data_IF_614691603038
#
_entry.id   IF_614691603038
#
_cell.length_a   1.000
_cell.length_b   1.000
_cell.length_c   1.000
_cell.angle_alpha   90.00
_cell.angle_beta   90.00
_cell.angle_gamma   90.00
#
_symmetry.space_group_name_H-M   'P 1'
#
loop_
_entity.id
_entity.type
_entity.pdbx_description
1 polymer ?
#
# COMPACT_ATOMS: atom_id res chain seq x y z
N UNK A 1 -39.88 20.23 18.93
CA UNK A 1 -40.20 20.25 17.97
C UNK A 1 -38.68 19.86 16.94
N UNK A 2 -37.43 20.66 17.35
CA UNK A 2 -36.76 21.12 16.86
C UNK A 2 -35.51 19.87 17.36
N UNK A 3 -35.71 19.50 18.49
CA UNK A 3 -34.46 18.24 18.95
C UNK A 3 -35.33 17.11 18.22
N UNK A 4 -36.55 17.04 18.29
CA UNK A 4 -36.86 15.56 17.19
C UNK A 4 -36.41 15.76 15.82
N UNK A 5 -36.41 16.82 15.08
CA UNK A 5 -35.73 16.58 13.63
C UNK A 5 -34.11 16.75 13.79
N UNK A 6 -33.22 16.99 14.76
CA UNK A 6 -31.79 16.94 14.88
C UNK A 6 -31.83 15.69 15.16
N UNK A 7 -32.46 14.92 15.85
CA UNK A 7 -32.16 12.97 16.25
C UNK A 7 -32.62 12.10 15.25
N UNK A 8 -33.74 12.84 14.24
CA UNK A 8 -34.01 11.87 13.18
C UNK A 8 -33.10 12.21 11.96
N UNK A 9 -33.00 13.39 11.90
CA UNK A 9 -31.54 13.68 11.19
C UNK A 9 -30.02 12.77 11.15
N UNK A 10 -29.73 12.82 12.59
CA UNK A 10 -28.49 12.12 13.17
C UNK A 10 -28.87 10.51 12.67
N UNK A 11 -30.15 10.12 13.42
CA UNK A 11 -30.53 8.59 12.45
C UNK A 11 -29.73 8.17 11.14
N UNK A 12 -30.81 9.34 10.48
CA UNK A 12 -30.66 8.80 9.03
C UNK A 12 -29.28 9.36 8.61
N UNK A 13 -28.23 10.24 9.26
CA UNK A 13 -26.54 10.57 8.56
C UNK A 13 -26.60 8.71 9.40
N UNK A 14 -26.55 7.94 10.31
CA UNK A 14 -26.10 6.86 10.89
C UNK A 14 -26.38 5.55 9.66
N UNK A 15 -27.48 6.01 9.68
CA UNK A 15 -28.02 4.48 8.15
C UNK A 15 -27.66 4.87 7.22
N UNK A 16 -27.07 6.02 6.76
CA UNK A 16 -26.46 5.95 5.50
C UNK A 16 -24.81 5.82 5.37
N UNK A 17 -24.40 6.01 6.74
CA UNK A 17 -23.18 5.35 6.84
C UNK A 17 -22.96 3.81 6.84
N UNK A 18 -23.91 3.25 7.60
CA UNK A 18 -24.24 1.71 7.32
C UNK A 18 -24.43 1.49 6.24
N UNK A 19 -25.46 2.03 5.51
CA UNK A 19 -25.27 1.78 4.10
C UNK A 19 -24.13 1.49 3.37
N UNK A 20 -23.62 2.99 3.04
CA UNK A 20 -22.25 2.93 2.44
C UNK A 20 -20.91 2.25 2.85
N UNK A 21 -21.03 1.87 4.26
CA UNK A 21 -19.78 0.95 4.66
C UNK A 21 -20.40 -0.40 3.81
N UNK A 22 -22.23 -1.06 3.87
CA UNK A 22 -21.96 -2.49 3.67
C UNK A 22 -21.76 -2.35 2.20
N UNK A 23 -22.48 -1.62 1.16
CA UNK A 23 -21.45 -1.27 -0.34
C UNK A 23 -20.24 -1.54 -0.55
N UNK A 24 -19.40 -0.62 0.18
CA UNK A 24 -18.47 -0.79 0.26
C UNK A 24 -17.35 -2.08 0.31
N UNK A 25 -18.47 -2.92 1.87
CA UNK A 25 -18.01 -4.16 1.46
C UNK A 25 -18.33 -5.28 0.59
N UNK A 26 -19.18 -5.02 -0.15
CA UNK A 26 -19.43 -5.98 -1.08
C UNK A 26 -19.10 -5.63 -2.10
N UNK A 27 -18.17 -4.36 -2.62
CA UNK A 27 -17.21 -4.12 -3.95
C UNK A 27 -16.13 -4.46 -3.54
N UNK A 28 -15.63 -4.69 -2.15
CA UNK A 28 -14.12 -4.78 -1.65
C UNK A 28 -14.48 -6.47 -1.90
N UNK A 29 -15.07 -7.26 -1.22
CA UNK A 29 -15.77 -8.74 -1.63
C UNK A 29 -15.35 -9.29 -2.97
N UNK A 30 -16.36 -8.76 -3.78
CA UNK A 30 -15.92 -8.42 -5.26
C UNK A 30 -14.69 -8.91 -5.38
N UNK A 31 -13.94 -7.36 -5.55
CA UNK A 31 -12.62 -7.11 -6.69
C UNK A 31 -11.67 -8.57 -5.87
N UNK A 32 -11.76 -9.08 -4.23
CA UNK A 32 -10.70 -10.10 -3.90
C UNK A 32 -11.15 -11.24 -4.36
N UNK A 33 -12.50 -11.78 -4.56
CA UNK A 33 -13.18 -12.65 -6.10
C UNK A 33 -12.38 -12.62 -6.79
N UNK A 34 -12.20 -11.12 -7.61
CA UNK A 34 -12.06 -11.70 -9.10
C UNK A 34 -10.10 -11.55 -9.21
N UNK A 35 -9.29 -11.11 -8.31
CA UNK A 35 -8.25 -10.93 -8.30
C UNK A 35 -7.88 -12.66 -7.02
N UNK A 36 -9.14 -13.23 -6.58
CA UNK A 36 -8.43 -14.67 -6.42
C UNK A 36 -8.60 -15.79 -7.44
N UNK A 37 -9.62 -15.22 -7.82
CA UNK A 37 -10.41 -16.34 -9.80
C UNK A 37 -9.01 -15.89 -10.46
N UNK A 38 -8.71 -15.01 -10.73
CA UNK A 38 -7.60 -14.54 -12.28
C UNK A 38 -5.71 -15.39 -11.50
N UNK A 39 -5.74 -14.87 -10.52
CA UNK A 39 -4.84 -15.57 -10.16
C UNK A 39 -4.37 -17.28 -9.53
N UNK A 40 -5.41 -17.82 -9.21
CA UNK A 40 -5.78 -19.16 -9.61
C UNK A 40 -5.51 -19.87 -10.85
N UNK A 41 -6.75 -19.37 -11.65
CA UNK A 41 -5.94 -20.05 -13.44
C UNK A 41 -4.94 -19.80 -13.68
N UNK A 42 -4.07 -18.63 -12.88
CA UNK A 42 -2.87 -18.60 -13.23
C UNK A 42 -1.79 -19.44 -13.30
N UNK A 43 -1.62 -19.74 -11.98
CA UNK A 43 -1.22 -20.79 -10.66
C UNK A 43 -1.94 -22.23 -11.92
N UNK A 44 -3.05 -22.58 -11.54
CA UNK A 44 -3.31 -23.98 -12.75
C UNK A 44 -2.89 -24.05 -13.84
N UNK A 45 -2.73 -23.52 -14.77
CA UNK A 45 -1.89 -23.21 -16.19
C UNK A 45 -0.63 -23.53 -15.73
N UNK A 46 0.21 -22.75 -15.06
CA UNK A 46 1.56 -23.08 -15.32
C UNK A 46 2.09 -24.19 -14.33
N UNK A 47 0.86 -24.70 -13.20
CA UNK A 47 1.17 -26.15 -12.66
C UNK A 47 0.66 -27.16 -13.69
N UNK A 48 -0.06 -26.89 -14.81
CA UNK A 48 -0.35 -28.01 -16.01
C UNK A 48 0.99 -28.05 -16.81
N UNK A 49 1.35 -26.68 -17.22
CA UNK A 49 2.37 -26.74 -17.91
C UNK A 49 4.11 -27.19 -17.36
N UNK A 50 3.84 -26.99 -16.06
CA UNK A 50 5.10 -27.52 -15.30
C UNK A 50 5.08 -29.06 -15.61
N UNK A 51 4.28 -29.95 -14.78
CA UNK A 51 3.94 -31.06 -15.17
C UNK A 51 4.18 -31.73 -16.56
N UNK A 52 3.68 -30.84 -17.60
CA UNK A 52 3.98 -31.68 -18.78
C UNK A 52 5.45 -31.08 -19.62
N UNK A 53 5.84 -30.42 -19.07
CA UNK A 53 7.38 -30.48 -19.29
C UNK A 53 8.48 -31.11 -18.45
N UNK A 54 7.82 -31.39 -16.94
CA UNK A 54 8.60 -31.90 -15.94
C UNK A 54 9.51 -33.46 -16.94
N UNK A 55 9.37 -33.91 -17.77
CA UNK A 55 9.94 -35.26 -18.12
C UNK A 55 10.71 -35.06 -19.65
N UNK A 56 10.93 -33.54 -20.23
CA UNK A 56 11.08 -33.21 -21.42
C UNK A 56 12.25 -31.94 -21.06
N UNK A 57 12.15 -31.19 -19.98
CA UNK A 57 12.81 -30.16 -19.73
C UNK A 57 12.36 -29.98 -18.19
N UNK A 58 13.38 -30.41 -17.46
CA UNK A 58 12.94 -29.86 -15.77
C UNK A 58 13.42 -28.23 -15.75
N UNK A 59 14.49 -28.26 -16.32
CA UNK A 59 14.65 -26.74 -16.20
C UNK A 59 13.22 -25.47 -15.99
N UNK A 60 12.75 -25.62 -17.44
CA UNK A 60 11.31 -24.93 -17.68
C UNK A 60 10.10 -25.07 -16.63
N UNK A 61 10.65 -26.81 -16.25
CA UNK A 61 9.41 -27.61 -14.90
C UNK A 61 9.59 -26.23 -13.59
N UNK A 62 11.11 -26.17 -13.50
CA UNK A 62 11.67 -25.54 -12.05
C UNK A 62 11.02 -23.88 -12.13
N UNK A 63 11.36 -23.57 -13.05
CA UNK A 63 11.30 -22.13 -13.55
C UNK A 63 9.69 -21.24 -13.53
N UNK A 64 9.05 -22.67 -13.78
CA UNK A 64 7.44 -22.55 -13.53
C UNK A 64 6.62 -22.53 -12.34
N UNK A 65 7.55 -23.31 -11.59
CA UNK A 65 7.42 -23.53 -9.99
C UNK A 65 7.58 -22.64 -9.09
N UNK A 66 8.85 -22.09 -9.57
CA UNK A 66 8.90 -20.63 -8.56
C UNK A 66 8.32 -19.46 -9.38
N UNK A 67 7.48 -19.06 -10.39
CA UNK A 67 6.58 -17.98 -11.04
C UNK A 67 5.41 -18.64 -9.98
N UNK A 68 4.88 -20.02 -9.79
CA UNK A 68 3.87 -20.22 -9.24
C UNK A 68 4.20 -19.60 -7.67
N UNK A 69 5.29 -19.72 -6.98
CA UNK A 69 5.26 -19.63 -5.79
C UNK A 69 5.61 -18.28 -5.25
N UNK A 70 5.83 -17.12 -6.18
CA UNK A 70 6.31 -15.91 -6.38
C UNK A 70 4.34 -15.58 -6.65
N UNK A 71 3.62 -15.70 -7.44
CA UNK A 71 2.66 -15.44 -7.86
C UNK A 71 1.46 -15.25 -6.60
N UNK A 72 1.61 -16.70 -6.16
CA UNK A 72 1.03 -17.02 -4.72
C UNK A 72 1.20 -16.57 -3.45
N UNK A 73 2.62 -16.17 -3.07
CA UNK A 73 3.33 -15.07 -2.37
C UNK A 73 3.12 -13.82 -2.44
N UNK A 74 2.87 -13.29 -3.42
CA UNK A 74 2.24 -11.71 -3.94
C UNK A 74 0.59 -11.77 -3.57
N UNK A 75 0.07 -12.92 -4.56
CA UNK A 75 -1.38 -12.66 -4.07
C UNK A 75 -2.06 -13.02 -2.57
N UNK A 76 -1.20 -13.33 -1.87
CA UNK A 76 -1.72 -13.80 -0.42
C UNK A 76 -1.11 -12.26 0.16
N UNK A 77 -0.70 -11.57 0.07
CA UNK A 77 0.32 -10.47 0.54
C UNK A 77 -0.98 -9.34 -0.20
N UNK A 78 -1.81 -9.67 -0.90
CA UNK A 78 -3.05 -8.58 -1.80
C UNK A 78 -3.98 -8.65 -0.67
N UNK A 79 -4.19 -9.41 -0.88
CA UNK A 79 -5.67 -10.32 -0.19
C UNK A 79 -5.35 -10.28 1.36
N UNK A 80 -4.13 -9.91 1.86
CA UNK A 80 -4.08 -9.83 3.60
C UNK A 80 -4.46 -7.85 3.27
N UNK A 81 -3.58 -7.55 2.50
CA UNK A 81 -3.76 -6.23 2.36
C UNK A 81 -5.56 -5.34 2.35
N UNK A 82 -5.97 -5.99 1.59
CA UNK A 82 -7.44 -5.77 1.41
C UNK A 82 -8.18 -6.06 2.51
N UNK A 83 -7.86 -7.40 3.32
CA UNK A 83 -8.32 -7.93 4.27
C UNK A 83 -8.36 -7.05 5.53
N UNK A 84 -7.23 -6.48 5.90
CA UNK A 84 -6.66 -5.26 6.85
C UNK A 84 -7.86 -3.94 6.56
N UNK A 85 -7.94 -3.69 5.20
CA UNK A 85 -9.04 -2.90 5.61
C UNK A 85 -10.73 -3.05 6.19
N UNK A 86 -11.03 -4.64 5.88
CA UNK A 86 -12.19 -4.97 5.97
C UNK A 86 -11.69 -5.06 7.86
N UNK A 87 -11.05 -5.46 8.22
CA UNK A 87 -10.76 -5.41 9.87
C UNK A 87 -10.46 -4.06 10.57
N UNK A 88 -10.98 -3.36 9.52
CA UNK A 88 -10.86 -1.94 10.76
C UNK A 88 -12.37 -1.37 10.75
N UNK A 89 -12.97 -2.16 10.44
CA UNK A 89 -14.19 -1.75 10.25
C UNK A 89 -15.52 -2.51 11.57
N UNK A 90 -14.54 -3.28 12.18
CA UNK A 90 -15.21 -4.41 12.61
C UNK A 90 -14.75 -4.81 14.12
N UNK A 91 -13.55 -4.12 14.31
CA UNK A 91 -12.50 -4.40 15.88
C UNK A 91 -12.46 -3.20 16.44
N UNK A 92 -13.99 -3.25 17.05
CA UNK A 92 -13.62 -2.31 18.34
C UNK A 92 -13.41 -3.10 19.58
N UNK A 93 -12.22 -3.67 19.46
CA UNK A 93 -11.34 -3.71 20.46
C UNK A 93 -9.82 -3.24 20.50
N UNK A 94 -9.51 -2.11 21.02
CA UNK A 94 -8.34 -1.85 21.93
C UNK A 94 -7.23 -1.65 20.93
N UNK A 95 -7.27 -1.22 19.77
CA UNK A 95 -5.66 -0.99 18.98
C UNK A 95 -6.16 0.11 18.17
N UNK A 96 -5.30 0.79 18.54
CA UNK A 96 -5.16 2.21 17.85
C UNK A 96 -4.86 2.51 16.52
N UNK A 97 -5.60 2.94 15.43
CA UNK A 97 -5.25 3.03 14.23
C UNK A 97 -3.82 2.92 14.00
N UNK A 98 -2.75 2.54 13.66
CA UNK A 98 -0.94 3.17 13.37
C UNK A 98 -1.26 4.36 12.68
N UNK A 99 -0.13 5.34 13.13
CA UNK A 99 -0.02 6.77 13.28
C UNK A 99 1.23 6.96 13.05
N UNK A 100 1.26 8.22 12.65
CA UNK A 100 2.45 9.08 12.66
C UNK A 100 3.95 8.45 13.66
N UNK A 101 3.40 7.84 15.16
CA UNK A 101 4.01 7.33 15.75
C UNK A 101 4.44 6.05 15.66
N UNK A 102 4.26 5.26 15.01
CA UNK A 102 4.33 3.65 14.63
C UNK A 102 5.56 3.53 13.47
N UNK A 103 5.65 5.06 12.48
CA UNK A 103 6.69 5.39 11.81
C UNK A 103 7.86 4.35 11.87
N UNK A 104 8.46 5.24 12.97
CA UNK A 104 9.94 4.57 13.48
C UNK A 104 9.66 2.92 13.69
N UNK A 105 8.90 2.26 13.78
CA UNK A 105 8.69 0.77 13.61
C UNK A 105 8.71 0.12 12.54
N UNK A 106 8.21 0.78 11.28
CA UNK A 106 8.04 0.40 10.37
C UNK A 106 9.67 0.61 9.82
N UNK A 107 10.15 1.60 10.10
CA UNK A 107 11.46 2.02 9.49
C UNK A 107 13.00 0.92 10.10
N UNK A 108 12.98 0.90 11.12
CA UNK A 108 13.19 -0.41 12.41
C UNK A 108 12.87 -1.88 11.37
N UNK A 109 12.24 -2.09 11.17
CA UNK A 109 11.72 -3.24 10.20
C UNK A 109 12.36 -3.34 8.72
N UNK A 110 11.90 -2.32 8.24
CA UNK A 110 12.89 -2.41 7.18
C UNK A 110 14.26 -2.37 7.27
N UNK A 111 14.85 -1.94 7.99
CA UNK A 111 16.61 -1.64 8.56
C UNK A 111 17.04 -3.78 8.72
N UNK A 112 15.99 -4.25 9.86
CA UNK A 112 15.90 -5.17 9.99
C UNK A 112 16.04 -6.82 8.89
N UNK A 113 15.25 -6.24 8.08
CA UNK A 113 15.59 -6.90 6.33
C UNK A 113 17.05 -7.04 5.86
N UNK A 114 17.79 -6.09 6.11
CA UNK A 114 19.40 -5.76 5.60
C UNK A 114 19.21 -4.97 4.61
N UNK A 115 18.32 -3.80 4.32
CA UNK A 115 18.07 -2.74 3.70
C UNK A 115 18.73 -1.45 4.99
N UNK A 116 19.82 -0.96 3.86
CA UNK A 116 20.28 0.63 4.31
C UNK A 116 19.45 2.02 3.99
N UNK A 117 19.02 2.14 5.10
CA UNK A 117 17.84 3.76 4.59
C UNK A 117 18.57 4.55 5.45
N UNK A 118 18.66 5.70 4.79
CA UNK A 118 18.45 7.46 5.65
C UNK A 118 17.50 7.91 5.87
N UNK A 119 17.26 8.08 7.02
CA UNK A 119 15.82 9.01 7.25
C UNK A 119 16.40 10.54 7.87
N UNK A 120 15.66 11.35 6.65
CA UNK A 120 15.70 12.63 7.23
C UNK A 120 14.32 13.33 7.73
N UNK A 121 14.58 14.27 8.56
CA UNK A 121 13.48 15.08 8.86
C UNK A 121 12.01 14.31 9.47
N UNK A 122 12.34 12.98 10.11
CA UNK A 122 11.18 12.47 11.05
C UNK A 122 10.30 13.55 12.09
N UNK A 123 10.88 14.40 12.74
CA UNK A 123 10.22 15.50 13.24
C UNK A 123 9.36 16.03 12.53
N UNK A 124 9.52 16.32 11.34
CA UNK A 124 7.68 16.73 10.56
C UNK A 124 6.75 15.94 10.71
N UNK A 125 6.86 14.76 11.16
CA UNK A 125 5.66 13.98 10.98
C UNK A 125 4.40 14.69 12.33
N UNK A 126 3.10 14.11 11.14
CA UNK A 126 1.97 14.98 12.47
C UNK A 126 1.20 14.44 13.29
N UNK A 127 2.13 14.34 14.41
CA UNK A 127 2.08 13.57 15.73
C UNK A 127 0.35 14.38 16.07
N UNK A 128 0.06 15.71 15.99
CA UNK A 128 -1.45 15.82 16.57
C UNK A 128 -2.41 16.26 15.46
N UNK A 129 -1.67 15.98 14.52
CA UNK A 129 -2.87 15.92 13.69
C UNK A 129 -4.43 15.01 14.00
N UNK A 130 -5.33 14.84 12.77
CA UNK A 130 -6.48 13.61 12.86
C UNK A 130 -5.76 12.60 12.83
N UNK A 131 -5.96 11.73 13.26
CA UNK A 131 -5.79 9.79 12.99
C UNK A 131 -6.20 9.35 11.38
N UNK A 132 -6.86 9.83 10.98
CA UNK A 132 -7.23 9.50 9.53
C UNK A 132 -6.10 9.76 8.90
N UNK A 133 -5.52 11.27 9.10
CA UNK A 133 -4.76 11.54 8.21
C UNK A 133 -2.92 11.14 8.76
N UNK A 134 -2.74 10.74 9.98
CA UNK A 134 -2.24 10.07 10.48
C UNK A 134 -1.91 8.61 10.31
N UNK A 135 -2.91 7.73 10.29
CA UNK A 135 -3.13 6.59 9.12
C UNK A 135 -2.63 6.80 7.80
N UNK A 136 -3.14 7.65 7.50
CA UNK A 136 -3.03 7.99 5.70
C UNK A 136 -1.31 8.55 5.60
N UNK A 137 -0.76 9.04 6.13
CA UNK A 137 0.78 9.55 6.27
C UNK A 137 1.66 7.43 6.28
N UNK A 138 0.97 7.22 7.65
CA UNK A 138 1.47 5.57 7.55
C UNK A 138 1.58 4.71 6.89
N UNK A 139 0.58 4.76 6.26
CA UNK A 139 0.30 4.19 4.77
C UNK A 139 1.21 4.32 4.13
N UNK A 140 1.10 5.89 3.14
CA UNK A 140 2.28 6.25 2.07
C UNK A 140 3.85 5.72 2.54
N UNK A 141 4.39 5.78 4.15
CA UNK A 141 5.56 5.47 4.24
C UNK A 141 5.62 4.17 4.13
N UNK A 142 4.88 3.10 4.41
CA UNK A 142 4.77 1.72 4.83
C UNK A 142 4.83 1.32 2.83
N UNK A 143 4.04 2.06 1.97
CA UNK A 143 3.97 1.79 0.40
C UNK A 143 5.40 2.39 0.23
N UNK A 144 6.09 3.56 0.51
CA UNK A 144 7.51 4.07 0.06
C UNK A 144 8.53 2.75 0.59
N UNK A 145 8.09 2.48 1.85
CA UNK A 145 9.78 1.63 2.02
C UNK A 145 9.12 -0.11 1.49
N UNK A 146 8.16 -0.32 1.36
CA UNK A 146 7.87 -1.65 0.19
C UNK A 146 8.44 -1.50 -1.02
N UNK A 147 8.67 0.01 -2.16
CA UNK A 147 8.77 0.18 -2.98
C UNK A 147 10.16 0.00 -3.22
N UNK A 148 10.98 0.67 -2.02
CA UNK A 148 12.67 0.62 -1.57
C UNK A 148 13.26 -0.51 -1.68
N UNK A 149 12.56 -1.47 -0.56
CA UNK A 149 12.96 -2.58 -0.58
C UNK A 149 12.79 -3.49 -1.61
N UNK A 150 11.64 -3.44 -2.54
CA UNK A 150 11.53 -4.34 -3.79
C UNK A 150 12.17 -3.63 -4.99
N UNK A 151 12.33 -2.95 -5.10
CA UNK A 151 13.32 -1.88 -6.58
C UNK A 151 14.27 -1.61 -6.11
N UNK A 152 15.18 -1.18 -5.12
CA UNK A 152 16.41 -0.93 -4.87
C UNK A 152 17.51 -1.61 -5.13
N UNK A 153 18.26 -1.64 -6.20
CA UNK A 153 18.97 -2.45 -7.10
C UNK A 153 20.18 -3.19 -5.73
N UNK A 154 21.06 -1.92 -4.52
CA UNK A 154 21.92 -1.93 -4.15
C UNK A 154 21.53 -1.96 -2.28
N UNK A 155 20.16 -2.41 -2.08
CA UNK A 155 19.50 -2.57 -0.53
C UNK A 155 19.58 -0.89 0.10
N UNK A 156 19.69 -0.10 -0.63
CA UNK A 156 19.86 1.30 -0.11
C UNK A 156 18.54 2.23 -0.82
N UNK A 157 18.51 3.21 0.40
CA UNK A 157 17.55 4.23 -0.21
C UNK A 157 17.37 5.40 1.20
N UNK A 158 17.06 6.17 0.81
CA UNK A 158 16.64 7.69 1.26
C UNK A 158 15.26 8.02 1.38
N UNK A 159 15.15 8.31 2.99
CA UNK A 159 13.39 8.48 2.83
C UNK A 159 13.31 10.33 3.69
N UNK A 160 12.61 11.02 3.14
CA UNK A 160 12.91 12.51 3.62
C UNK A 160 11.50 12.54 3.63
N UNK A 161 11.34 13.43 5.38
CA UNK A 161 9.95 14.31 5.51
C UNK A 161 10.14 15.73 5.45
N UNK A 162 9.53 15.96 5.26
CA UNK A 162 9.39 17.86 5.24
C UNK A 162 8.10 18.63 5.70
N UNK A 163 7.92 19.31 6.58
CA UNK A 163 6.51 19.58 6.72
C UNK A 163 6.68 21.06 6.08
N UNK A 164 5.41 21.33 5.19
CA UNK A 164 5.37 22.75 4.97
C UNK A 164 3.96 23.53 5.41
N UNK A 165 3.90 25.11 5.14
CA UNK A 165 2.60 25.50 5.80
C UNK A 165 1.29 24.46 5.43
N UNK A 166 1.25 23.94 4.57
CA UNK A 166 0.03 23.46 3.77
C UNK A 166 -0.28 21.46 4.42
N UNK A 167 0.64 21.22 5.11
CA UNK A 167 0.66 19.40 5.23
C UNK A 167 2.02 18.88 5.17
N UNK A 168 2.52 17.94 4.66
CA UNK A 168 3.46 16.97 4.39
C UNK A 168 3.84 16.72 3.58
N UNK A 169 5.17 16.67 2.87
CA UNK A 169 6.13 16.41 1.65
C UNK A 169 6.81 15.10 2.07
N UNK A 170 6.42 13.85 1.83
CA UNK A 170 7.39 12.75 1.95
C UNK A 170 8.06 12.53 0.82
N UNK A 171 9.38 12.11 0.14
CA UNK A 171 10.33 11.88 -0.45
C UNK A 171 10.59 10.57 -0.34
N UNK A 172 10.93 9.63 -1.41
CA UNK A 172 11.74 8.47 -0.80
C UNK A 172 12.53 8.31 -2.75
N UNK A 173 14.04 8.49 -2.23
CA UNK A 173 15.34 7.46 -3.28
C UNK A 173 15.64 6.33 -3.14
N UNK A 174 15.92 5.99 -4.38
CA UNK A 174 16.55 4.59 -4.45
C UNK A 174 17.55 4.17 -5.25
N UNK A 175 19.10 3.69 -5.69
CA UNK A 175 19.45 3.18 -6.70
C UNK A 175 18.27 1.94 -7.36
N UNK A 176 17.87 2.93 -8.71
CA UNK A 176 17.08 2.01 -9.77
C UNK A 176 17.65 0.83 -9.91
N UNK A 177 16.84 -0.82 -10.34
CA UNK A 177 17.48 -1.84 -10.96
C UNK A 177 17.12 -0.76 -12.50
N UNK A 178 17.38 -1.30 -13.36
CA UNK A 178 17.21 -1.26 -14.83
C UNK A 178 16.10 -1.31 -15.08
N UNK A 179 15.45 -0.30 -14.97
CA UNK A 179 13.76 -0.42 -15.79
C UNK A 179 13.60 -0.56 -17.05
N UNK A 180 12.68 -1.49 -17.38
CA UNK A 180 12.39 -1.51 -18.84
C UNK A 180 11.88 -0.12 -19.52
N UNK A 181 11.69 0.35 -21.02
CA UNK A 181 11.09 1.68 -21.39
C UNK A 181 9.69 1.62 -20.65
N UNK A 182 8.80 0.29 -20.87
CA UNK A 182 7.34 0.21 -20.54
C UNK A 182 6.68 0.37 -19.32
N UNK A 183 7.44 0.21 -18.54
CA UNK A 183 6.92 0.31 -16.65
C UNK A 183 5.47 1.17 -16.39
N UNK A 184 4.64 0.04 -16.47
CA UNK A 184 2.66 0.61 -16.06
C UNK A 184 3.05 0.66 -14.37
N UNK A 185 2.80 2.15 -14.09
CA UNK A 185 2.85 2.01 -12.56
C UNK A 185 1.96 0.81 -12.10
N UNK A 186 2.86 0.32 -10.70
CA UNK A 186 2.15 -0.62 -10.17
C UNK A 186 1.20 0.15 -9.14
N UNK A 187 0.40 -1.79 -9.00
CA UNK A 187 -0.75 -0.80 -8.14
C UNK A 187 -0.74 -0.37 -6.56
N UNK A 188 0.18 0.07 -5.87
CA UNK A 188 1.08 0.24 -5.10
C UNK A 188 0.91 1.82 -5.65
N UNK A 189 1.39 2.21 -6.47
CA UNK A 189 1.56 3.43 -6.67
C UNK A 189 0.11 4.29 -7.09
N UNK A 190 -0.92 3.60 -7.92
CA UNK A 190 -2.31 3.79 -7.74
C UNK A 190 -3.07 3.75 -6.20
N UNK A 191 -2.69 2.90 -5.35
CA UNK A 191 -3.48 2.93 -3.88
C UNK A 191 -2.82 3.99 -3.58
N UNK A 192 -1.43 4.78 -3.44
CA UNK A 192 -1.04 5.30 -2.58
C UNK A 192 -1.50 7.22 -3.43
N UNK A 193 -1.82 7.22 -4.48
CA UNK A 193 -2.28 8.45 -5.30
C UNK A 193 -3.55 8.53 -5.10
N UNK A 194 -4.63 7.41 -5.06
CA UNK A 194 -6.03 7.79 -4.85
C UNK A 194 -5.86 7.84 -3.49
N UNK A 195 -5.57 7.53 -2.45
CA UNK A 195 -5.19 7.81 -1.18
C UNK A 195 -5.17 8.89 -0.85
N UNK A 196 -3.72 9.88 -1.13
CA UNK A 196 -3.41 10.98 -1.18
C UNK A 196 -4.47 12.47 -1.83
N UNK A 197 -5.16 11.73 -2.80
CA UNK A 197 -5.87 12.80 -3.27
C UNK A 197 -6.95 12.76 -2.85
N UNK A 198 -7.59 11.99 -1.67
CA UNK A 198 -8.79 12.39 -1.05
C UNK A 198 -8.51 13.63 0.23
N UNK A 199 -7.50 14.17 0.16
CA UNK A 199 -6.54 15.12 0.71
C UNK A 199 -6.38 16.68 -0.25
N UNK A 200 -6.49 15.81 -1.23
CA UNK A 200 -6.12 17.42 -2.17
C UNK A 200 -4.49 17.33 -2.93
N UNK A 201 -3.77 15.83 -1.86
CA UNK A 201 -2.73 15.69 -2.44
C UNK A 201 -2.28 14.97 -3.78
N UNK A 202 -0.76 14.69 -3.91
CA UNK A 202 -0.13 14.45 -5.28
C UNK A 202 0.96 13.82 -4.93
N UNK A 203 1.21 12.47 -5.92
CA UNK A 203 2.31 11.60 -6.25
C UNK A 203 3.13 11.77 -7.49
N UNK A 204 3.91 12.18 -7.33
CA UNK A 204 4.98 11.93 -8.58
C UNK A 204 6.50 11.30 -8.75
N UNK A 205 6.24 10.43 -9.97
CA UNK A 205 7.66 9.98 -10.08
C UNK A 205 8.74 10.17 -11.01
N UNK A 206 9.96 10.29 -10.91
CA UNK A 206 11.12 10.58 -11.78
C UNK A 206 12.08 9.67 -11.83
N UNK A 207 12.78 9.17 -12.99
CA UNK A 207 13.98 8.39 -13.02
C UNK A 207 15.24 9.31 -13.29
N UNK A 208 16.60 9.26 -12.76
CA UNK A 208 17.13 9.92 -12.85
C UNK A 208 18.74 9.58 -12.50
N UNK A 209 19.84 9.77 -13.28
CA UNK A 209 20.99 9.54 -13.12
C UNK A 209 20.83 7.91 -12.49
N UNK A 210 20.10 7.32 -12.77
CA UNK A 210 20.46 5.57 -12.49
C UNK A 210 19.27 5.28 -10.97
N UNK A 211 19.20 6.92 -10.47
CA UNK A 211 17.96 6.81 -8.84
C UNK A 211 16.18 7.07 -9.92
N UNK A 212 15.75 6.21 -8.80
CA UNK A 212 14.37 6.24 -8.94
C UNK A 212 13.78 7.12 -7.44
N UNK A 213 12.92 8.12 -7.90
CA UNK A 213 12.26 8.94 -7.08
C UNK A 213 10.98 8.92 -6.84
N UNK A 214 10.60 9.16 -6.01
CA UNK A 214 9.16 9.39 -5.60
C UNK A 214 8.88 10.48 -4.58
N UNK A 215 8.09 11.22 -5.20
CA UNK A 215 7.46 12.46 -4.33
C UNK A 215 6.02 12.59 -4.21
N UNK A 216 5.79 12.73 -2.71
CA UNK A 216 4.58 12.34 -2.03
C UNK A 216 3.42 13.64 -1.35
N UNK A 217 2.99 14.26 -2.06
CA UNK A 217 2.33 15.95 -0.78
C UNK A 217 1.15 15.14 -0.54
N UNK A 218 0.88 15.76 0.69
CA UNK A 218 -0.16 15.54 1.74
C UNK A 218 -0.68 16.57 2.17
N UNK A 219 -1.32 17.37 1.39
CA UNK A 219 -2.25 18.61 2.51
C UNK A 219 -2.95 18.14 3.86
N UNK A 220 -2.82 18.99 4.73
CA UNK A 220 -3.07 18.93 5.89
C UNK A 220 -4.33 20.04 6.03
N UNK A 221 -5.54 20.24 5.39
CA UNK A 221 -6.25 21.32 5.67
C UNK A 221 -7.21 21.27 7.21
#
# INVERSE_FOLDING_TARGET
>A
TNDRKKRDDQQLLIERAEMAGAVERNRIAREMHDIVAHNLAGVIALADGARFAAAKNPAAATEALETIASTSRDSLKQMRGLLSVLRDGDSRADTKAPGASDIAGLISEARRTGFDITVHGLEALPTESDELYQFTVYRVVQELLTNMIKHSRDKRGVLRFRSTGNGLVLSAENPAARMPDNHKPGYGLIGMSERVKAYGGSVATRTEDGHFFITVEVPND
#
